data_IF_579137646840
#
_entry.id   IF_579137646840
#
_cell.length_a   1.000
_cell.length_b   1.000
_cell.length_c   1.000
_cell.angle_alpha   90.00
_cell.angle_beta   90.00
_cell.angle_gamma   90.00
#
_symmetry.space_group_name_H-M   'P 1'
#
loop_
_entity.id
_entity.type
_entity.pdbx_description
1 polymer ?
#
# COMPACT_ATOMS: atom_id res chain seq x y z
N UNK A 1 0.91 9.89 12.64
CA UNK A 1 2.13 9.08 12.30
C UNK A 1 3.33 10.48 12.27
N UNK A 2 4.08 9.68 12.76
CA UNK A 2 5.57 10.55 11.96
C UNK A 2 6.24 9.96 11.12
N UNK A 3 6.81 11.13 9.79
CA UNK A 3 8.10 10.48 9.22
C UNK A 3 8.81 11.03 9.39
N UNK A 4 10.37 10.17 9.40
CA UNK A 4 11.58 10.90 9.83
C UNK A 4 12.85 10.51 8.65
N UNK A 5 12.72 12.14 8.30
CA UNK A 5 13.63 12.03 6.84
C UNK A 5 15.31 11.81 7.55
N UNK A 6 15.88 10.50 6.87
CA UNK A 6 16.75 10.09 7.51
C UNK A 6 18.36 10.79 6.46
N UNK A 7 17.44 11.77 5.67
CA UNK A 7 18.68 12.89 5.13
C UNK A 7 19.73 12.20 3.99
N UNK A 8 19.54 11.41 3.26
CA UNK A 8 20.53 11.17 2.37
C UNK A 8 20.21 11.91 0.74
N UNK A 9 20.50 12.85 1.05
CA UNK A 9 20.56 14.39 0.34
C UNK A 9 19.15 14.68 -0.33
N UNK A 10 18.69 15.81 -0.35
CA UNK A 10 17.62 16.39 -0.87
C UNK A 10 17.32 16.66 -2.39
N UNK A 11 18.66 15.88 -3.05
CA UNK A 11 18.48 15.55 -4.54
C UNK A 11 19.30 14.53 -4.79
N UNK A 12 19.43 13.23 -4.71
CA UNK A 12 19.48 12.14 -4.89
C UNK A 12 19.06 11.40 -5.46
N UNK A 13 18.57 11.23 -6.92
CA UNK A 13 17.51 10.47 -7.81
C UNK A 13 17.43 9.12 -7.43
N UNK A 14 18.49 8.63 -6.78
CA UNK A 14 18.14 7.01 -6.91
C UNK A 14 17.42 6.40 -6.05
N UNK A 15 17.85 6.99 -4.60
CA UNK A 15 16.87 6.25 -3.10
C UNK A 15 17.13 7.51 -2.23
N UNK A 16 15.85 7.38 -1.42
CA UNK A 16 15.44 7.77 -0.49
C UNK A 16 15.38 6.83 1.12
N UNK A 17 15.86 7.23 2.53
CA UNK A 17 15.53 6.51 3.82
C UNK A 17 14.28 7.39 4.10
N UNK A 18 13.36 6.39 4.75
CA UNK A 18 12.37 7.20 5.85
C UNK A 18 12.33 6.17 6.96
N UNK A 19 12.21 6.56 8.15
CA UNK A 19 11.22 5.75 9.40
C UNK A 19 9.79 6.47 9.54
N UNK A 20 9.23 5.42 9.73
CA UNK A 20 7.41 5.62 10.05
C UNK A 20 7.72 5.56 11.38
N UNK A 21 6.88 6.52 12.07
CA UNK A 21 7.11 5.77 13.96
C UNK A 21 5.42 6.04 14.12
N UNK A 22 5.21 4.71 14.30
CA UNK A 22 3.35 4.35 14.36
C UNK A 22 2.93 4.04 15.73
N UNK A 23 2.29 4.75 16.49
CA UNK A 23 1.48 5.22 17.69
C UNK A 23 0.76 3.30 18.00
N UNK A 24 0.64 2.98 18.82
CA UNK A 24 -0.82 1.62 18.55
C UNK A 24 -2.01 2.23 17.92
N UNK A 25 -1.80 1.31 17.28
CA UNK A 25 -3.54 1.52 16.43
C UNK A 25 -3.22 2.74 15.41
N UNK A 26 -2.23 3.13 14.72
CA UNK A 26 -1.93 3.61 13.91
C UNK A 26 -1.47 3.00 12.85
N UNK A 27 -2.12 3.74 12.04
CA UNK A 27 -2.91 2.83 10.54
C UNK A 27 -1.75 3.94 9.21
N UNK A 28 -0.69 3.33 8.25
CA UNK A 28 -0.34 3.29 7.11
C UNK A 28 -1.37 3.09 5.94
N UNK A 29 -2.74 3.82 5.36
CA UNK A 29 -3.61 2.91 4.80
C UNK A 29 -2.79 2.62 3.27
N UNK A 30 -3.51 1.56 3.01
CA UNK A 30 -2.93 0.82 1.73
C UNK A 30 -2.89 2.43 -0.02
N UNK A 31 -1.57 1.78 -0.08
CA UNK A 31 -0.93 3.05 -1.14
C UNK A 31 0.23 1.90 -1.91
N UNK A 32 0.09 2.67 -3.16
CA UNK A 32 1.31 2.17 -4.20
C UNK A 32 2.94 2.16 -4.00
N UNK A 33 3.49 1.45 -4.85
CA UNK A 33 4.71 1.81 -5.08
C UNK A 33 5.38 2.11 -6.65
N UNK A 34 5.01 2.95 -7.00
CA UNK A 34 4.65 2.96 -8.78
C UNK A 34 6.05 3.17 -9.47
N UNK A 35 6.39 1.83 -10.18
CA UNK A 35 7.90 1.68 -10.72
C UNK A 35 8.76 1.88 -9.64
N UNK A 36 9.59 1.31 -8.48
CA UNK A 36 9.84 1.49 -7.41
C UNK A 36 10.03 0.00 -6.72
N UNK A 37 11.42 -0.12 -6.02
CA UNK A 37 11.79 -1.61 -4.74
C UNK A 37 11.66 -1.28 -3.87
N UNK A 38 11.21 -1.26 -3.26
CA UNK A 38 11.00 -1.18 -1.63
C UNK A 38 12.25 -1.78 -0.34
N UNK A 39 13.10 -2.05 0.04
CA UNK A 39 13.51 -2.37 1.26
C UNK A 39 12.73 -1.90 2.29
N UNK A 40 11.94 -3.08 3.22
CA UNK A 40 11.47 -2.45 4.63
C UNK A 40 11.72 -3.53 5.83
N UNK A 41 12.39 -2.32 6.65
CA UNK A 41 12.31 -3.44 8.52
C UNK A 41 11.70 -3.01 9.56
N UNK A 42 10.93 -3.58 9.60
CA UNK A 42 10.11 -3.34 11.19
C UNK A 42 11.77 -3.16 12.51
N UNK A 43 11.77 -2.14 12.96
CA UNK A 43 12.67 -1.91 14.03
C UNK A 43 13.10 -2.21 15.12
N UNK A 44 11.46 -1.86 15.91
CA UNK A 44 10.76 -2.62 16.74
C UNK A 44 8.87 -2.70 16.53
N UNK A 45 8.80 -3.26 17.65
CA UNK A 45 7.04 -3.51 17.73
C UNK A 45 6.51 -4.55 16.92
N UNK A 46 5.29 -4.23 16.88
CA UNK A 46 4.29 -5.76 16.32
C UNK A 46 3.28 -4.75 15.83
N UNK A 47 2.92 -5.21 14.20
CA UNK A 47 2.36 -4.80 13.16
C UNK A 47 2.06 -5.90 12.52
N UNK A 48 0.34 -5.59 11.91
CA UNK A 48 -0.21 -5.75 11.30
C UNK A 48 0.54 -5.63 9.34
N UNK A 49 0.33 -5.97 8.73
CA UNK A 49 1.16 -6.06 7.21
C UNK A 49 0.23 -6.57 6.27
N UNK A 50 -0.87 -6.00 5.57
CA UNK A 50 -1.55 -6.99 4.07
C UNK A 50 -0.76 -6.12 2.64
N UNK A 51 -0.97 -6.85 2.48
CA UNK A 51 0.49 -6.27 0.80
C UNK A 51 -0.41 -7.24 -0.04
N UNK A 52 -0.65 -6.81 -1.36
CA UNK A 52 -1.08 -6.93 -2.54
C UNK A 52 -0.30 -6.63 -4.26
N UNK A 53 -0.12 -7.29 -5.01
CA UNK A 53 0.01 -6.94 -6.42
C UNK A 53 -1.37 -7.52 -7.22
N UNK A 54 -1.05 -6.28 -8.41
CA UNK A 54 -2.13 -6.51 -9.57
C UNK A 54 -2.14 -7.55 -10.23
N UNK A 55 -3.39 -8.11 -10.11
CA UNK A 55 -3.70 -9.44 -11.71
C UNK A 55 -2.61 -9.13 -12.66
N UNK A 56 -2.24 -9.68 -13.12
CA UNK A 56 -1.45 -8.89 -14.82
C UNK A 56 -3.06 -8.91 -15.67
N UNK A 57 -3.11 -8.00 -16.61
CA UNK A 57 -4.16 -8.40 -17.55
C UNK A 57 -5.49 -8.01 -17.46
N UNK A 58 -5.48 -7.09 -16.65
CA UNK A 58 -7.01 -6.83 -16.07
C UNK A 58 -6.73 -4.99 -15.92
N UNK A 59 -7.21 -4.13 -16.61
CA UNK A 59 -8.11 -2.50 -16.32
C UNK A 59 -9.40 -3.12 -16.54
N UNK A 60 -9.71 -3.87 -15.15
CA UNK A 60 -11.46 -4.15 -15.17
C UNK A 60 -12.06 -2.50 -14.44
N UNK A 61 -12.31 -1.65 -15.26
CA UNK A 61 -13.73 -1.12 -14.95
C UNK A 61 -14.56 -2.17 -14.71
N UNK A 62 -15.16 -3.02 -13.41
CA UNK A 62 -16.10 -3.90 -12.85
C UNK A 62 -17.00 -2.88 -12.26
N UNK A 63 -18.57 -3.43 -12.62
CA UNK A 63 -19.83 -2.71 -12.22
C UNK A 63 -20.09 -3.37 -10.58
N UNK A 64 -20.11 -3.11 -9.96
CA UNK A 64 -20.68 -3.26 -8.42
C UNK A 64 -22.09 -4.14 -8.88
N UNK A 65 -21.95 -5.58 -8.26
CA UNK A 65 -23.49 -6.32 -8.38
C UNK A 65 -24.34 -5.97 -7.84
N UNK A 66 -25.24 -5.67 -8.90
CA UNK A 66 -26.68 -5.04 -8.55
C UNK A 66 -27.26 -5.58 -7.32
N UNK A 67 -27.18 -5.44 -6.16
CA UNK A 67 -28.45 -5.93 -5.33
C UNK A 67 -30.18 -5.72 -5.97
N UNK A 68 -30.79 -6.92 -5.76
CA UNK A 68 -31.86 -6.58 -6.75
C UNK A 68 -33.19 -5.74 -5.76
N UNK A 69 -32.88 -4.33 -5.38
CA UNK A 69 -34.17 -3.86 -5.14
C UNK A 69 -33.75 -2.67 -5.96
N UNK A 70 -34.91 -2.47 -7.76
CA UNK A 70 -35.21 -1.50 -8.82
C UNK A 70 -35.29 0.07 -7.59
N UNK A 71 -34.16 1.11 -7.87
CA UNK A 71 -34.42 2.31 -7.96
C UNK A 71 -33.93 3.32 -8.77
N UNK A 72 -34.63 3.44 -9.91
CA UNK A 72 -34.53 3.92 -11.00
C UNK A 72 -33.91 5.23 -10.86
N UNK A 73 -32.67 6.50 -11.22
CA UNK A 73 -33.23 7.86 -10.99
C UNK A 73 -31.87 8.52 -10.94
N UNK A 74 -30.44 7.72 -10.27
CA UNK A 74 -29.42 8.81 -10.17
C UNK A 74 -28.34 8.10 -10.91
N UNK A 75 -27.67 8.85 -11.84
CA UNK A 75 -25.96 8.39 -12.47
C UNK A 75 -25.30 7.35 -11.18
N UNK A 76 -25.32 6.09 -11.31
CA UNK A 76 -24.16 5.50 -10.76
C UNK A 76 -23.03 6.01 -11.15
N UNK A 77 -22.23 7.01 -10.17
CA UNK A 77 -20.92 7.35 -10.62
C UNK A 77 -20.25 5.39 -10.99
N UNK A 78 -19.68 5.53 -11.96
CA UNK A 78 -19.14 4.13 -11.64
C UNK A 78 -18.03 3.81 -10.81
N UNK A 79 -17.66 2.93 -10.08
CA UNK A 79 -16.50 3.62 -9.03
C UNK A 79 -15.60 2.26 -10.28
N UNK A 80 -14.41 2.86 -10.25
CA UNK A 80 -13.75 2.22 -11.10
C UNK A 80 -12.35 1.16 -9.97
N UNK A 81 -12.60 0.04 -10.40
CA UNK A 81 -11.89 -0.91 -9.32
C UNK A 81 -10.81 -1.62 -10.06
N UNK A 82 -9.81 -2.53 -9.66
CA UNK A 82 -9.00 -3.34 -10.50
C UNK A 82 -8.57 -4.32 -9.22
N UNK A 83 -8.78 -5.59 -10.19
CA UNK A 83 -8.26 -6.90 -9.01
C UNK A 83 -6.83 -7.02 -8.89
N UNK A 84 -6.63 -7.19 -7.60
CA UNK A 84 -5.36 -7.59 -6.92
C UNK A 84 -5.12 -8.53 -6.04
N UNK A 85 -4.40 -8.91 -6.17
CA UNK A 85 -4.00 -10.77 -5.65
C UNK A 85 -2.93 -10.14 -4.04
N UNK A 86 -3.75 -11.01 -2.91
CA UNK A 86 -3.26 -11.07 -2.09
C UNK A 86 -1.34 -11.58 -1.78
N UNK A 87 -0.84 -10.74 -0.85
CA UNK A 87 0.64 -11.72 -1.31
C UNK A 87 1.03 -11.33 0.37
N UNK A 88 0.89 -10.57 1.53
CA UNK A 88 0.97 -10.50 2.91
C UNK A 88 -0.63 -10.77 3.78
N UNK A 89 -1.17 -11.02 4.76
CA UNK A 89 -1.75 -10.99 5.36
C UNK A 89 -1.70 -11.40 6.43
N UNK A 90 -0.70 -10.86 7.82
CA UNK A 90 0.10 -11.28 9.03
C UNK A 90 0.78 -10.58 9.61
N UNK A 91 0.43 -10.63 11.09
CA UNK A 91 1.49 -10.08 11.85
C UNK A 91 2.64 -10.20 11.82
N UNK A 92 3.92 -9.23 12.26
CA UNK A 92 5.27 -9.27 12.44
C UNK A 92 5.35 -8.81 13.82
N UNK A 93 6.53 -9.22 14.49
CA UNK A 93 7.54 -8.57 15.73
C UNK A 93 8.34 -8.73 15.22
N UNK A 94 9.32 -7.18 16.05
CA UNK A 94 10.44 -7.52 15.86
C UNK A 94 11.16 -8.54 17.27
N UNK A 95 12.41 -8.62 16.77
CA UNK A 95 13.42 -8.88 15.57
C UNK A 95 12.71 -9.91 14.30
N UNK A 96 12.39 -9.34 13.19
CA UNK A 96 12.34 -10.13 11.97
C UNK A 96 13.12 -9.64 10.84
N UNK A 97 13.25 -10.28 9.69
CA UNK A 97 13.95 -10.09 8.16
C UNK A 97 13.46 -8.99 7.96
N UNK A 98 14.48 -8.34 7.10
CA UNK A 98 13.64 -7.55 6.30
C UNK A 98 12.54 -8.19 5.13
N UNK A 99 11.88 -7.29 4.55
CA UNK A 99 11.08 -7.52 3.20
C UNK A 99 11.48 -6.84 1.76
N UNK A 100 10.91 -7.18 0.82
CA UNK A 100 11.61 -6.57 -0.46
C UNK A 100 10.30 -6.52 -1.19
N UNK A 101 9.88 -5.48 -1.92
CA UNK A 101 8.94 -5.50 -2.76
C UNK A 101 9.19 -4.37 -4.23
N UNK A 102 9.00 -4.95 -5.53
CA UNK A 102 8.86 -4.98 -6.45
C UNK A 102 8.43 -4.03 -7.12
N UNK A 103 8.66 -3.47 -8.70
CA UNK A 103 7.54 -2.66 -9.29
C UNK A 103 5.75 -3.09 -9.40
N UNK A 104 5.89 -4.69 -9.87
CA UNK A 104 5.30 -5.61 -9.79
C UNK A 104 5.14 -6.53 -9.34
N UNK A 105 5.82 -7.43 -8.21
CA UNK A 105 5.64 -8.36 -7.20
C UNK A 105 6.04 -7.68 -6.03
N UNK A 106 6.03 -8.73 -4.82
CA UNK A 106 6.16 -8.87 -3.82
C UNK A 106 5.12 -7.86 -2.84
N UNK A 107 3.97 -7.32 -3.20
CA UNK A 107 3.36 -6.26 -3.06
C UNK A 107 3.57 -5.30 -2.59
N UNK A 108 3.41 -4.57 -4.21
CA UNK A 108 3.62 -3.26 -4.48
C UNK A 108 2.82 -2.28 -3.48
N UNK A 109 1.21 -2.61 -2.83
CA UNK A 109 0.74 -2.05 -2.83
C UNK A 109 0.45 -2.65 -1.35
N UNK A 110 0.74 -2.11 0.11
CA UNK A 110 0.67 -2.44 1.05
C UNK A 110 0.38 -1.28 2.24
N UNK A 111 -0.05 -1.97 3.39
CA UNK A 111 -0.91 -1.16 4.25
C UNK A 111 -0.45 -2.03 5.75
N UNK A 112 -0.03 -0.66 6.45
CA UNK A 112 0.29 -0.92 7.37
C UNK A 112 -0.53 -0.16 9.18
N UNK A 113 -0.61 -1.60 9.75
CA UNK A 113 -1.40 -1.37 11.04
C UNK A 113 -0.96 -1.22 12.37
N UNK A 114 -0.25 -0.87 13.12
CA UNK A 114 0.37 -1.28 14.24
C UNK A 114 0.02 -1.55 15.59
N UNK A 115 -0.11 -2.64 15.81
CA UNK A 115 -0.56 -3.69 17.45
C UNK A 115 0.14 -2.93 18.48
N UNK A 116 1.46 -2.31 18.53
CA UNK A 116 1.81 -1.31 19.49
C UNK A 116 2.72 -0.28 19.13
N UNK A 117 3.21 0.19 19.80
CA UNK A 117 4.64 1.48 18.71
C UNK A 117 5.37 0.71 18.01
N UNK A 118 5.41 1.21 16.49
CA UNK A 118 6.47 0.48 15.70
C UNK A 118 7.33 1.52 15.20
N UNK A 119 8.38 1.06 14.79
CA UNK A 119 9.06 1.89 14.09
C UNK A 119 9.42 0.69 12.61
N UNK A 120 9.23 2.15 11.31
CA UNK A 120 9.12 1.13 10.10
C UNK A 120 10.52 1.85 9.63
N UNK A 121 11.63 1.33 9.05
CA UNK A 121 12.79 1.50 8.27
C UNK A 121 12.25 1.42 6.75
N UNK A 122 12.40 2.53 5.81
CA UNK A 122 11.90 2.08 4.36
C UNK A 122 13.69 2.79 3.73
N UNK A 123 13.78 2.14 2.63
CA UNK A 123 14.88 2.17 1.45
C UNK A 123 14.21 2.04 0.08
N UNK A 124 13.98 3.50 -0.32
CA UNK A 124 12.77 3.72 -1.91
C UNK A 124 13.77 3.93 -2.59
N UNK A 125 13.53 2.77 -4.05
CA UNK A 125 14.62 2.94 -4.86
C UNK A 125 13.84 3.05 -6.10
N UNK A 126 13.56 3.89 -7.10
CA UNK A 126 13.20 5.34 -6.62
C UNK A 126 13.05 5.62 -5.32
N UNK A 127 13.13 7.25 -4.90
CA UNK A 127 12.23 7.91 -4.07
C UNK A 127 10.58 8.02 -5.45
N UNK A 128 9.69 8.56 -4.75
CA UNK A 128 8.04 8.87 -5.57
C UNK A 128 8.86 10.78 -6.02
N UNK A 129 8.17 10.94 -6.66
CA UNK A 129 8.15 11.79 -7.89
C UNK A 129 7.20 12.68 -8.53
N UNK A 130 6.06 13.36 -8.04
CA UNK A 130 5.10 13.47 -9.29
C UNK A 130 5.12 13.68 -10.29
N UNK A 131 5.85 14.36 -10.66
CA UNK A 131 6.47 14.95 -12.25
C UNK A 131 7.15 13.78 -13.11
N UNK A 132 7.61 12.93 -12.58
CA UNK A 132 7.86 11.61 -12.66
C UNK A 132 6.65 10.86 -13.36
N UNK A 133 5.49 10.68 -12.61
CA UNK A 133 4.36 9.78 -12.83
C UNK A 133 4.73 8.62 -11.00
N UNK A 134 5.87 9.05 -10.46
CA UNK A 134 5.26 7.99 -9.44
C UNK A 134 5.13 9.06 -8.35
N UNK A 135 3.48 9.38 -8.25
CA UNK A 135 2.88 9.46 -7.20
C UNK A 135 2.51 8.31 -6.42
N UNK A 136 2.31 8.60 -4.87
CA UNK A 136 2.01 7.64 -3.97
C UNK A 136 0.25 7.67 -4.02
N UNK A 137 -0.25 6.92 -4.67
CA UNK A 137 -1.51 6.25 -4.70
C UNK A 137 -2.06 5.68 -3.57
N UNK A 138 -3.32 6.38 -3.60
CA UNK A 138 -4.20 5.48 -1.92
C UNK A 138 -5.52 4.38 -2.58
N UNK A 139 -5.13 3.75 -1.89
CA UNK A 139 -6.96 2.40 -2.06
C UNK A 139 -7.50 2.09 -1.05
N UNK A 140 -9.03 1.58 -1.21
CA UNK A 140 -9.80 1.00 -0.89
C UNK A 140 -10.06 -0.47 -1.34
N UNK A 141 -10.24 -1.06 -0.20
CA UNK A 141 -10.01 -2.48 -0.47
C UNK A 141 -11.60 -3.08 -0.29
N UNK A 142 -12.32 -3.77 -1.57
CA UNK A 142 -13.47 -4.24 -1.53
C UNK A 142 -13.22 -5.64 -1.43
N UNK A 143 -13.95 -6.44 -1.15
CA UNK A 143 -13.86 -8.47 -1.26
C UNK A 143 -14.24 -8.83 -2.67
N UNK A 144 -13.39 -9.62 -3.00
CA UNK A 144 -13.59 -9.95 -4.51
C UNK A 144 -15.16 -10.53 -5.00
N UNK A 145 -15.96 -11.03 -3.76
CA UNK A 145 -17.34 -11.19 -4.22
C UNK A 145 -18.54 -9.68 -4.45
N UNK A 146 -17.84 -8.90 -4.57
CA UNK A 146 -18.97 -7.90 -4.90
C UNK A 146 -18.82 -6.96 -5.80
N UNK A 147 -18.40 -8.09 -6.70
CA UNK A 147 -18.04 -7.30 -8.58
C UNK A 147 -17.60 -8.65 -9.07
N UNK A 148 -18.66 -8.55 -10.57
CA UNK A 148 -18.23 -9.93 -10.96
C UNK A 148 -17.58 -9.05 -12.29
N UNK A 149 -16.40 -9.64 -12.70
CA UNK A 149 -15.88 -9.56 -13.34
C UNK A 149 -16.40 -10.24 -15.01
N UNK A 150 -16.54 -9.92 -15.48
CA UNK A 150 -17.45 -10.36 -17.03
C UNK A 150 -15.98 -10.62 -17.84
N UNK A 151 -16.56 -12.01 -17.83
CA UNK A 151 -14.90 -12.97 -18.87
C UNK A 151 -13.65 -13.13 -19.09
N UNK A 152 -13.33 -13.42 -17.55
CA UNK A 152 -11.80 -13.81 -17.38
C UNK A 152 -12.57 -15.17 -16.62
N UNK A 153 -11.18 -15.85 -16.86
CA UNK A 153 -10.52 -17.05 -15.58
C UNK A 153 -10.57 -17.10 -14.49
N UNK A 154 -11.55 -16.85 -13.58
CA UNK A 154 -11.55 -16.42 -12.28
C UNK A 154 -10.70 -17.50 -11.86
N UNK A 155 -9.55 -17.40 -10.24
CA UNK A 155 -9.59 -18.51 -9.58
C UNK A 155 -9.94 -19.19 -9.12
N UNK A 156 -9.90 -20.26 -9.51
CA UNK A 156 -10.68 -21.68 -8.71
C UNK A 156 -11.46 -20.62 -7.55
N UNK A 157 -12.78 -21.39 -7.22
CA UNK A 157 -13.50 -20.97 -5.97
C UNK A 157 -12.55 -21.05 -4.68
N UNK A 158 -11.87 -22.07 -4.31
CA UNK A 158 -10.94 -22.24 -3.51
C UNK A 158 -10.30 -20.99 -2.80
N UNK A 159 -9.42 -19.96 -4.06
CA UNK A 159 -8.72 -19.12 -4.04
C UNK A 159 -9.62 -17.32 -3.84
N UNK A 160 -10.49 -17.49 -3.58
CA UNK A 160 -11.49 -16.36 -3.40
C UNK A 160 -10.80 -15.27 -2.67
N UNK A 161 -10.38 -15.80 -1.64
CA UNK A 161 -10.45 -15.12 -0.44
C UNK A 161 -8.60 -14.63 -0.41
N UNK A 162 -7.98 -15.32 -1.37
CA UNK A 162 -6.45 -14.45 -2.38
C UNK A 162 -6.84 -13.29 -2.95
N UNK A 163 -8.00 -13.23 -3.11
CA UNK A 163 -7.97 -11.79 -4.10
C UNK A 163 -9.23 -10.81 -4.03
N UNK A 164 -9.01 -9.45 -4.02
CA UNK A 164 -9.62 -8.16 -3.29
C UNK A 164 -9.64 -7.51 -5.04
N UNK A 165 -10.81 -6.59 -4.64
CA UNK A 165 -11.10 -5.35 -5.68
C UNK A 165 -10.17 -3.79 -5.17
N UNK A 166 -9.39 -3.52 -5.67
CA UNK A 166 -8.79 -2.17 -4.91
C UNK A 166 -9.00 -0.98 -5.75
N UNK A 167 -10.10 0.16 -5.19
CA UNK A 167 -10.20 1.42 -5.81
C UNK A 167 -9.50 2.39 -5.55
N UNK A 168 -9.21 3.34 -6.56
CA UNK A 168 -8.82 4.43 -5.82
C UNK A 168 -8.55 5.35 -5.09
N UNK A 169 -8.43 6.40 -4.20
CA UNK A 169 -9.00 7.25 -3.36
C UNK A 169 -7.96 8.29 -2.93
N UNK A 170 -8.58 9.49 -3.09
CA UNK A 170 -8.01 10.47 -2.11
C UNK A 170 -7.30 10.15 -1.26
N UNK A 171 -6.32 11.04 -0.74
CA UNK A 171 -5.65 10.71 0.40
C UNK A 171 -6.65 10.77 1.95
N UNK A 172 -6.65 9.30 2.63
CA UNK A 172 -7.66 9.83 3.09
C UNK A 172 -7.73 10.92 4.66
N UNK A 173 -8.73 11.63 4.75
CA UNK A 173 -8.95 12.61 5.47
C UNK A 173 -8.73 12.32 7.08
N UNK A 174 -8.17 11.17 7.71
CA UNK A 174 -7.89 11.29 8.55
C UNK A 174 -6.45 10.18 9.13
N UNK A 175 -5.43 10.55 7.63
CA UNK A 175 -4.17 10.38 8.06
C UNK A 175 -3.20 11.65 7.87
N UNK A 176 -2.69 11.66 9.22
CA UNK A 176 -2.05 13.06 9.58
C UNK A 176 -0.63 12.06 9.58
N UNK A 177 0.52 12.89 8.78
CA UNK A 177 2.02 12.35 8.61
C UNK A 177 2.25 13.80 9.11
N UNK A 178 3.48 13.47 10.37
CA UNK A 178 4.36 14.60 10.81
C UNK A 178 5.42 14.51 10.69
N UNK A 179 6.18 15.37 9.46
CA UNK A 179 7.71 15.60 9.07
C UNK A 179 8.20 15.94 10.49
N UNK A 180 9.56 14.51 10.62
CA UNK A 180 10.56 15.30 12.20
C UNK A 180 12.08 15.02 11.21
N UNK A 181 12.52 15.59 11.87
CA UNK A 181 14.22 15.92 11.56
C UNK A 181 14.56 14.40 12.30
N UNK A 182 15.82 14.10 11.33
CA UNK A 182 16.60 13.20 12.20
C UNK A 182 17.26 13.53 13.31
N UNK A 183 17.37 13.41 14.52
CA UNK A 183 18.33 13.09 15.68
C UNK A 183 19.19 12.15 15.88
N UNK A 184 19.45 10.87 15.43
CA UNK A 184 20.71 10.25 15.23
C UNK A 184 21.65 10.05 15.05
N UNK A 185 22.76 9.11 15.35
CA UNK A 185 24.10 9.21 14.43
C UNK A 185 24.07 9.83 13.13
N UNK A 186 25.29 10.91 13.02
CA UNK A 186 25.53 11.48 11.93
C UNK A 186 25.45 10.56 10.88
N UNK A 187 25.05 10.90 9.32
CA UNK A 187 25.35 10.21 8.42
C UNK A 187 26.09 10.42 7.50
N UNK A 188 27.33 9.59 7.41
CA UNK A 188 28.95 10.51 7.12
C UNK A 188 28.92 9.63 5.98
N UNK A 189 28.53 10.52 4.13
CA UNK A 189 28.97 10.24 2.89
C UNK A 189 30.47 9.91 2.64
N UNK A 190 30.96 8.40 1.94
CA UNK A 190 32.30 8.17 1.90
C UNK A 190 32.86 8.60 0.33
#
# INVERSE_FOLDING_TARGET
>A
MTEVDVGVRQNMPYFKIGIFLLPPSGVLPLHNHPQMTVFSKLLFGTMHIKAYDWVDDVTSSSTPKADSSEREGHEKGTISVRLAKLKVNSEFTAPCNTSILYPTDGGNMHCFTASTSCAVLDVLGPPYCDPEGRHCQYYRTHPFANFSAEDKQLPDDEKITEYAWLEEIDKPAGLSVVGALYNGPKIVEK
#
